data_IF_766955767819
#
_entry.id   IF_766955767819
#
_cell.length_a   1.000
_cell.length_b   1.000
_cell.length_c   1.000
_cell.angle_alpha   90.00
_cell.angle_beta   90.00
_cell.angle_gamma   90.00
#
_symmetry.space_group_name_H-M   'P 1'
#
loop_
_entity.id
_entity.type
_entity.pdbx_description
1 polymer ?
#
# COMPACT_ATOMS: atom_id res chain seq x y z
N UNK A 1 81.83 -9.54 -1.57
CA UNK A 1 82.90 -9.20 -2.20
C UNK A 1 82.43 -8.28 -3.11
N UNK A 2 82.02 -6.61 -3.31
CA UNK A 2 81.57 -5.95 -4.43
C UNK A 2 83.62 -5.71 -5.17
N UNK A 3 83.29 -4.79 -6.31
CA UNK A 3 84.25 -3.65 -6.69
C UNK A 3 83.43 -3.28 -7.95
N UNK A 4 82.90 -1.86 -7.88
CA UNK A 4 83.15 -0.34 -8.13
C UNK A 4 82.61 -0.65 -9.94
N UNK A 5 81.50 0.13 -10.51
CA UNK A 5 81.98 1.75 -10.54
C UNK A 5 82.65 1.90 -12.07
N UNK A 6 81.95 2.85 -13.12
CA UNK A 6 82.01 4.32 -13.24
C UNK A 6 81.77 4.49 -14.62
N UNK A 7 80.65 5.66 -15.06
CA UNK A 7 80.87 6.67 -14.88
C UNK A 7 79.40 8.01 -15.42
N UNK A 8 79.77 8.67 -14.71
CA UNK A 8 78.53 10.15 -15.20
C UNK A 8 79.02 11.08 -16.93
N UNK A 9 78.40 12.06 -17.32
CA UNK A 9 78.81 13.22 -16.51
C UNK A 9 77.40 14.27 -17.14
N UNK A 10 77.02 14.66 -15.71
CA UNK A 10 76.24 16.42 -15.91
C UNK A 10 75.84 16.95 -16.98
N UNK A 11 74.71 17.35 -15.90
CA UNK A 11 73.22 18.09 -16.53
C UNK A 11 73.58 19.88 -17.30
N UNK A 12 72.82 20.19 -17.95
CA UNK A 12 72.32 21.40 -16.95
C UNK A 12 70.87 21.94 -17.16
N UNK A 13 70.18 22.71 -16.08
CA UNK A 13 68.92 23.28 -15.97
C UNK A 13 68.71 23.48 -17.17
N UNK A 14 66.97 23.16 -17.16
CA UNK A 14 65.84 24.23 -17.89
C UNK A 14 64.62 24.04 -16.63
N UNK A 15 64.59 26.01 -16.53
CA UNK A 15 63.32 26.47 -15.85
C UNK A 15 61.68 25.93 -16.35
N UNK A 16 61.08 26.05 -15.27
CA UNK A 16 59.85 25.69 -15.31
C UNK A 16 58.96 26.86 -15.71
N UNK A 17 58.78 26.81 -17.26
CA UNK A 17 57.83 27.65 -17.66
C UNK A 17 56.57 27.66 -16.50
N UNK A 18 56.32 28.87 -16.32
CA UNK A 18 54.57 29.17 -15.53
C UNK A 18 53.36 28.55 -16.76
N UNK A 19 53.02 27.60 -16.59
CA UNK A 19 51.59 27.58 -17.37
C UNK A 19 50.43 27.89 -16.64
N UNK A 20 50.00 28.54 -17.19
CA UNK A 20 48.55 29.57 -16.49
C UNK A 20 47.38 28.30 -16.59
N UNK A 21 47.30 28.10 -15.06
CA UNK A 21 46.15 27.28 -15.19
C UNK A 21 44.82 27.74 -15.53
N UNK A 22 43.96 27.27 -16.76
CA UNK A 22 42.98 27.43 -17.24
C UNK A 22 41.78 26.46 -16.58
N UNK A 23 41.19 27.25 -15.59
CA UNK A 23 40.12 27.13 -14.67
C UNK A 23 38.95 26.49 -15.51
N UNK A 24 38.74 24.89 -15.35
CA UNK A 24 37.77 24.58 -15.99
C UNK A 24 36.39 25.42 -15.42
N UNK A 25 35.58 25.60 -16.00
CA UNK A 25 34.39 26.29 -15.76
C UNK A 25 33.50 25.33 -14.79
N UNK A 26 32.55 25.84 -13.46
CA UNK A 26 32.24 24.80 -12.89
C UNK A 26 30.65 23.96 -13.35
N UNK A 27 30.15 22.63 -13.22
CA UNK A 27 28.99 22.13 -13.57
C UNK A 27 28.14 22.94 -13.58
N UNK A 28 27.48 23.13 -14.70
CA UNK A 28 26.05 23.91 -14.61
C UNK A 28 25.03 23.19 -13.64
N UNK A 29 24.68 23.93 -12.79
CA UNK A 29 23.82 23.86 -11.38
C UNK A 29 22.68 22.62 -11.50
N UNK A 30 22.55 21.63 -11.47
CA UNK A 30 21.29 20.65 -11.75
C UNK A 30 20.30 21.31 -11.56
N UNK A 31 19.15 21.01 -11.82
CA UNK A 31 17.97 22.01 -11.90
C UNK A 31 17.91 21.11 -10.54
N UNK A 32 17.42 21.85 -9.59
CA UNK A 32 16.38 21.31 -8.24
C UNK A 32 15.39 19.85 -8.65
N UNK A 33 15.68 18.85 -7.42
CA UNK A 33 14.78 17.54 -7.80
C UNK A 33 13.49 17.98 -7.65
N UNK A 34 12.52 18.20 -8.94
CA UNK A 34 11.60 18.31 -9.26
C UNK A 34 10.37 17.15 -8.14
N UNK A 35 9.68 17.93 -7.27
CA UNK A 35 8.91 17.35 -6.25
C UNK A 35 8.08 16.01 -6.81
N UNK A 36 8.16 14.56 -6.56
CA UNK A 36 6.94 14.16 -7.31
C UNK A 36 5.89 14.25 -7.72
N UNK A 37 5.70 14.40 -9.24
CA UNK A 37 4.15 14.76 -9.77
C UNK A 37 2.81 14.09 -9.53
N UNK A 38 3.33 13.23 -8.24
CA UNK A 38 1.76 12.25 -8.09
C UNK A 38 2.04 11.14 -6.72
N UNK A 39 1.37 10.90 -6.20
CA UNK A 39 1.59 10.22 -4.74
C UNK A 39 2.84 9.35 -4.80
N UNK A 40 3.39 9.70 -3.69
CA UNK A 40 4.34 8.86 -2.81
C UNK A 40 4.09 7.27 -2.49
N UNK A 41 4.80 6.23 -3.36
CA UNK A 41 4.17 5.56 -2.74
C UNK A 41 5.23 4.01 -1.96
N UNK A 42 5.14 3.68 -0.74
CA UNK A 42 5.67 2.95 -0.18
C UNK A 42 5.59 1.37 -0.43
N UNK A 43 6.70 0.79 -1.95
CA UNK A 43 6.65 -0.65 -1.81
C UNK A 43 7.63 -1.52 -0.73
N UNK A 44 6.72 -2.45 -0.56
CA UNK A 44 7.15 -3.58 1.08
C UNK A 44 7.36 -5.30 0.53
N UNK A 45 8.14 -5.38 -0.19
CA UNK A 45 8.86 -6.54 -1.38
C UNK A 45 9.51 -7.47 0.07
N UNK A 46 9.08 -8.57 -0.16
CA UNK A 46 9.58 -10.34 0.28
C UNK A 46 9.54 -11.09 -0.63
N UNK A 47 11.16 -11.65 -0.88
CA UNK A 47 11.28 -12.35 -1.14
C UNK A 47 11.60 -12.22 -3.12
N UNK A 48 11.72 -12.61 -4.01
CA UNK A 48 12.29 -13.09 -5.25
C UNK A 48 11.37 -11.92 -5.73
N UNK A 49 10.41 -13.06 -6.38
CA UNK A 49 8.80 -12.17 -6.97
C UNK A 49 8.82 -10.84 -6.31
N UNK A 50 8.60 -10.28 -5.17
CA UNK A 50 8.31 -9.54 -5.32
C UNK A 50 9.58 -8.08 -5.65
N UNK A 51 10.64 -8.34 -5.48
CA UNK A 51 11.75 -7.38 -5.99
C UNK A 51 11.44 -7.62 -7.30
N UNK A 52 11.02 -8.55 -8.02
CA UNK A 52 11.05 -8.45 -9.30
C UNK A 52 9.43 -7.65 -9.94
N UNK A 53 8.76 -7.52 -9.01
CA UNK A 53 7.95 -6.71 -9.77
C UNK A 53 7.93 -5.33 -9.23
N UNK A 54 8.50 -4.61 -8.21
CA UNK A 54 8.89 -3.41 -7.54
C UNK A 54 9.94 -2.80 -8.55
N UNK A 55 10.86 -3.57 -9.20
CA UNK A 55 11.52 -3.09 -10.33
C UNK A 55 10.90 -2.80 -11.31
N UNK A 56 9.83 -3.09 -11.72
CA UNK A 56 8.94 -2.55 -12.48
C UNK A 56 8.33 -1.69 -12.64
N UNK A 57 7.81 -1.84 -11.34
CA UNK A 57 6.50 -0.61 -10.85
C UNK A 57 7.69 0.81 -9.95
N UNK A 58 8.41 0.61 -9.49
CA UNK A 58 8.71 1.58 -8.50
C UNK A 58 9.68 2.74 -9.48
N UNK A 59 8.87 3.86 -9.08
CA UNK A 59 9.31 5.36 -9.61
C UNK A 59 10.80 5.91 -8.90
N UNK A 60 11.02 6.68 -9.50
CA UNK A 60 12.35 7.80 -8.65
C UNK A 60 11.68 8.54 -7.54
N UNK A 61 10.31 8.88 -7.06
CA UNK A 61 9.97 9.56 -5.97
C UNK A 61 9.17 8.26 -5.46
N UNK A 62 8.90 7.04 -5.40
CA UNK A 62 8.76 5.83 -4.65
C UNK A 62 9.68 5.44 -3.52
N UNK A 63 9.68 4.87 -2.48
CA UNK A 63 10.17 4.56 -1.38
C UNK A 63 10.05 2.71 -1.40
N UNK A 64 10.83 2.25 -1.50
CA UNK A 64 11.04 0.48 -1.21
C UNK A 64 11.77 0.38 0.09
N UNK A 65 11.33 -0.58 0.71
CA UNK A 65 11.60 -1.01 2.04
C UNK A 65 11.47 -2.69 2.09
N UNK A 66 12.39 -3.26 1.88
CA UNK A 66 12.12 -5.37 1.91
C UNK A 66 11.95 -5.36 3.39
N UNK A 67 10.69 -5.98 3.10
CA UNK A 67 10.09 -6.88 4.40
C UNK A 67 10.32 -8.37 4.80
N UNK A 68 11.50 -8.83 4.31
CA UNK A 68 11.97 -10.09 4.26
C UNK A 68 12.10 -10.66 6.03
N UNK A 69 12.04 -9.79 6.73
CA UNK A 69 12.19 -10.14 8.27
C UNK A 69 11.13 -9.73 9.00
N UNK A 70 10.00 -9.32 8.19
CA UNK A 70 8.88 -8.71 8.77
C UNK A 70 8.52 -7.20 8.83
N UNK A 71 7.38 -6.92 8.85
CA UNK A 71 7.48 -5.26 8.76
C UNK A 71 7.12 -4.73 10.19
N UNK A 72 7.83 -3.74 10.22
CA UNK A 72 8.34 -2.48 11.35
C UNK A 72 7.93 -0.86 10.69
N UNK A 73 6.78 -0.78 11.70
CA UNK A 73 6.58 0.33 11.16
C UNK A 73 7.33 1.77 11.18
N UNK A 74 8.16 1.56 11.89
CA UNK A 74 9.31 2.93 12.28
C UNK A 74 10.26 2.87 11.10
N UNK A 75 10.03 1.52 10.39
CA UNK A 75 11.33 1.68 9.04
C UNK A 75 10.36 1.81 7.52
N UNK A 76 8.92 1.87 7.77
CA UNK A 76 8.40 2.79 6.93
C UNK A 76 8.52 4.38 6.54
N UNK A 77 8.48 4.88 5.68
CA UNK A 77 8.93 6.26 5.76
C UNK A 77 7.49 6.59 5.68
N UNK A 78 7.36 8.34 5.37
CA UNK A 78 6.06 8.69 5.26
C UNK A 78 5.96 8.64 3.63
N UNK A 79 4.62 8.13 3.32
CA UNK A 79 4.46 7.97 1.95
C UNK A 79 2.71 7.94 2.26
N UNK A 80 2.10 8.22 0.84
CA UNK A 80 0.73 8.37 0.79
C UNK A 80 0.04 7.49 0.37
N UNK A 81 0.72 5.98 0.31
CA UNK A 81 0.29 5.12 0.49
C UNK A 81 1.23 3.40 0.61
N UNK A 82 0.76 2.63 0.71
CA UNK A 82 1.70 1.61 0.82
C UNK A 82 1.03 0.08 -0.05
N UNK A 83 1.95 -0.55 -0.56
CA UNK A 83 1.77 -1.70 -1.31
C UNK A 83 2.83 -2.97 -0.79
N UNK A 84 2.28 -4.19 -0.39
CA UNK A 84 2.54 -5.02 0.40
C UNK A 84 3.10 -6.44 -0.68
N UNK A 85 4.05 -6.66 -1.26
CA UNK A 85 4.14 -8.19 -2.22
C UNK A 85 4.75 -9.18 -1.56
N UNK A 86 4.00 -10.11 -0.78
CA UNK A 86 4.46 -11.08 -0.43
C UNK A 86 3.99 -12.53 -0.48
N UNK A 87 5.06 -13.55 0.23
CA UNK A 87 4.78 -14.80 -0.30
C UNK A 87 2.97 -15.14 0.58
N UNK A 88 2.52 -16.30 -0.07
CA UNK A 88 1.06 -16.82 -0.06
C UNK A 88 0.84 -16.81 1.53
N UNK A 89 -0.10 -16.46 2.33
CA UNK A 89 -0.63 -17.03 3.94
C UNK A 89 0.64 -16.39 4.65
N UNK A 90 1.21 -14.76 4.39
CA UNK A 90 1.94 -14.23 5.15
C UNK A 90 0.68 -13.00 5.82
N UNK A 91 -0.08 -13.93 6.72
CA UNK A 91 -1.31 -13.17 7.78
C UNK A 91 -0.54 -12.01 8.45
N UNK A 92 0.42 -12.84 8.78
CA UNK A 92 1.11 -11.43 10.35
C UNK A 92 1.43 -10.56 9.58
N UNK A 93 1.83 -10.76 8.11
CA UNK A 93 2.83 -9.03 7.45
C UNK A 93 1.54 -8.01 6.92
N UNK A 94 0.79 -9.01 6.59
CA UNK A 94 -0.89 -8.48 6.30
C UNK A 94 -1.33 -8.10 7.19
N UNK A 95 -1.65 -8.47 8.37
CA UNK A 95 -1.92 -7.56 9.90
C UNK A 95 -1.20 -6.45 10.13
N UNK A 96 -0.05 -6.89 10.52
CA UNK A 96 1.23 -5.71 10.11
C UNK A 96 0.69 -4.51 9.61
N UNK A 97 0.77 -5.11 8.11
CA UNK A 97 0.38 -3.77 6.95
C UNK A 97 -0.88 -3.18 7.34
N UNK A 98 -2.22 -3.47 7.56
CA UNK A 98 -3.33 -3.23 8.20
C UNK A 98 -2.84 -2.37 9.62
N UNK A 99 -2.07 -2.31 10.53
CA UNK A 99 -2.26 -1.42 11.50
C UNK A 99 -1.16 -0.79 11.42
N UNK A 100 0.15 -0.58 10.27
CA UNK A 100 0.65 0.38 9.81
C UNK A 100 -0.60 1.26 8.79
N UNK A 101 -1.75 0.89 8.09
CA UNK A 101 -2.61 1.64 7.10
C UNK A 101 -3.48 2.51 8.29
N UNK A 102 -4.09 1.72 9.28
CA UNK A 102 -4.82 2.35 9.95
C UNK A 102 -4.22 3.43 10.75
N UNK A 103 -2.88 3.06 11.37
CA UNK A 103 -2.28 3.99 12.48
C UNK A 103 -2.14 5.50 11.63
N UNK A 104 -1.60 4.89 10.20
CA UNK A 104 -1.54 6.56 9.71
C UNK A 104 -2.29 6.97 8.88
N UNK A 105 -3.78 6.58 8.50
CA UNK A 105 -4.34 7.14 7.90
C UNK A 105 -4.23 7.09 6.65
N UNK A 106 -3.74 5.90 5.81
CA UNK A 106 -2.95 5.54 4.75
C UNK A 106 -3.25 4.20 4.21
N UNK A 107 -4.35 4.47 3.01
CA UNK A 107 -4.51 3.33 1.64
C UNK A 107 -3.25 2.31 2.08
N UNK A 108 -3.50 0.76 1.61
CA UNK A 108 -2.88 -0.34 1.35
C UNK A 108 -3.10 -1.19 0.88
N UNK A 109 -2.46 -1.72 -0.47
CA UNK A 109 -2.79 -3.28 -0.79
C UNK A 109 -1.79 -3.93 -0.54
N UNK A 110 -2.41 -4.87 -0.41
CA UNK A 110 -1.46 -6.42 -0.90
C UNK A 110 -1.75 -7.07 -1.84
N UNK A 111 -0.33 -7.79 -1.88
CA UNK A 111 -0.41 -8.92 -3.59
C UNK A 111 0.20 -10.49 -2.78
N UNK A 112 -0.25 -11.35 -3.48
CA UNK A 112 0.28 -12.71 -3.44
C UNK A 112 0.00 -13.02 -4.53
N UNK A 113 1.58 -14.06 -4.57
CA UNK A 113 1.22 -15.27 -5.53
C UNK A 113 1.30 -16.56 -4.91
N UNK A 114 -0.09 -17.25 -5.41
CA UNK A 114 -0.05 -18.65 -4.99
C UNK A 114 0.20 -19.55 -6.09
N UNK A 115 0.36 -20.75 -5.82
CA UNK A 115 0.86 -21.60 -6.76
C UNK A 115 -0.29 -21.53 -7.87
N UNK A 116 -1.84 -21.45 -8.20
CA UNK A 116 -2.51 -21.25 -9.10
C UNK A 116 -2.62 -20.03 -9.08
N UNK A 117 -2.56 -18.71 -8.36
CA UNK A 117 -3.62 -18.07 -8.35
C UNK A 117 -2.57 -16.69 -8.02
N UNK A 118 -2.70 -15.78 -8.79
CA UNK A 118 -2.36 -14.29 -8.21
C UNK A 118 -3.21 -13.62 -7.65
N UNK A 119 -3.15 -13.23 -6.57
CA UNK A 119 -4.19 -12.16 -5.49
C UNK A 119 -3.66 -10.57 -5.49
N UNK A 120 -4.53 -9.68 -5.80
CA UNK A 120 -4.11 -8.27 -5.43
C UNK A 120 -5.21 -7.96 -4.58
N UNK A 121 -5.18 -7.59 -3.49
CA UNK A 121 -6.11 -6.79 -2.59
C UNK A 121 -5.91 -7.69 -1.39
N UNK A 122 -7.05 -7.22 -0.43
CA UNK A 122 -8.10 -5.97 -0.24
C UNK A 122 -7.23 -4.65 -0.59
N UNK A 123 -7.99 -4.25 -1.32
CA UNK A 123 -7.58 -2.45 -1.41
C UNK A 123 -7.89 -1.98 -0.30
N UNK A 124 -6.91 -1.57 0.71
CA UNK A 124 -7.52 -1.23 2.32
C UNK A 124 -7.33 0.75 2.04
N UNK A 125 -8.54 1.20 2.60
CA UNK A 125 -8.68 2.55 2.56
C UNK A 125 -9.07 2.73 4.13
N UNK A 126 -8.61 2.99 5.32
CA UNK A 126 -9.26 3.56 6.33
C UNK A 126 -10.07 4.60 6.43
N UNK A 127 -11.19 4.15 7.47
CA UNK A 127 -12.74 4.53 7.31
C UNK A 127 -13.76 4.77 6.16
N UNK A 128 -12.99 4.05 5.10
CA UNK A 128 -13.64 3.54 4.16
C UNK A 128 -14.16 2.15 3.73
N UNK A 129 -12.86 1.44 3.69
CA UNK A 129 -13.14 0.08 3.07
C UNK A 129 -12.71 -0.83 3.98
N UNK A 130 -13.50 -2.03 3.90
CA UNK A 130 -13.25 -3.33 4.58
C UNK A 130 -11.36 -3.25 4.81
N UNK A 131 -11.14 -3.86 6.49
CA UNK A 131 -9.52 -4.31 6.18
C UNK A 131 -8.81 -5.91 5.69
N UNK A 132 -7.87 -5.94 5.86
CA UNK A 132 -7.62 -7.53 5.06
C UNK A 132 -8.07 -8.84 6.44
N UNK A 133 -8.42 -8.00 7.84
CA UNK A 133 -8.92 -9.06 8.77
C UNK A 133 -10.18 -9.58 8.52
N UNK A 134 -10.75 -8.47 7.76
CA UNK A 134 -12.92 -8.69 7.50
C UNK A 134 -12.61 -9.31 6.64
N UNK A 135 -11.81 -9.34 5.45
CA UNK A 135 -11.55 -9.98 4.12
C UNK A 135 -11.01 -11.65 4.15
N UNK A 136 -9.93 -12.18 5.51
CA UNK A 136 -9.50 -13.25 5.84
C UNK A 136 -10.72 -14.07 6.30
N UNK A 137 -11.24 -13.53 7.12
CA UNK A 137 -12.54 -13.78 7.91
C UNK A 137 -13.32 -14.89 6.68
N UNK A 138 -14.03 -13.44 5.92
CA UNK A 138 -14.83 -14.29 4.72
C UNK A 138 -14.59 -15.38 3.81
N UNK A 139 -13.19 -15.46 3.60
CA UNK A 139 -12.96 -16.18 2.61
C UNK A 139 -12.52 -17.43 3.36
N UNK A 140 -12.48 -17.34 4.57
CA UNK A 140 -12.49 -18.95 5.81
C UNK A 140 -14.10 -19.04 5.75
N UNK A 141 -14.67 -18.20 5.73
CA UNK A 141 -16.19 -18.68 5.67
C UNK A 141 -16.56 -19.39 4.43
N UNK A 142 -16.11 -19.05 3.17
CA UNK A 142 -16.42 -19.72 1.98
C UNK A 142 -15.22 -21.15 1.43
N UNK A 143 -14.58 -21.55 2.94
CA UNK A 143 -13.93 -22.98 3.14
C UNK A 143 -12.53 -22.36 2.33
N UNK A 144 -11.65 -20.98 2.41
CA UNK A 144 -10.61 -21.12 2.60
C UNK A 144 -9.57 -22.07 3.53
N UNK A 145 -8.56 -22.81 3.19
CA UNK A 145 -8.32 -23.68 4.33
C UNK A 145 -6.52 -23.11 4.39
N UNK A 146 -5.85 -22.38 4.64
CA UNK A 146 -4.34 -21.90 4.57
C UNK A 146 -3.50 -23.43 5.38
N UNK A 147 -2.01 -23.22 4.60
CA UNK A 147 -1.36 -24.33 4.98
C UNK A 147 -1.09 -23.85 6.76
N UNK A 148 -1.37 -25.17 7.61
CA UNK A 148 -0.95 -25.03 8.99
C UNK A 148 0.14 -23.97 9.51
N UNK A 149 0.03 -23.65 10.37
CA UNK A 149 1.47 -22.67 10.72
C UNK A 149 2.70 -23.73 10.86
N UNK A 150 2.23 -24.85 11.70
CA UNK A 150 3.50 -25.72 11.85
C UNK A 150 3.99 -26.13 10.79
N UNK A 151 3.03 -26.78 9.61
CA UNK A 151 3.39 -27.12 8.32
C UNK A 151 4.49 -26.21 7.84
N UNK A 152 3.84 -25.00 7.20
CA UNK A 152 4.32 -23.81 6.99
C UNK A 152 5.72 -23.07 7.68
N UNK A 153 6.28 -23.74 9.44
CA UNK A 153 7.19 -22.96 9.86
C UNK A 153 8.12 -24.45 9.39
N UNK A 154 7.80 -25.29 9.00
CA UNK A 154 8.33 -26.82 8.70
C UNK A 154 9.52 -26.54 7.04
N UNK A 155 8.09 -26.21 6.18
CA UNK A 155 8.69 -26.38 4.82
C UNK A 155 9.78 -25.22 4.60
N UNK A 156 8.93 -24.07 5.45
CA UNK A 156 9.30 -22.25 5.39
C UNK A 156 8.77 -21.93 4.29
N UNK A 157 9.56 -20.40 4.14
CA UNK A 157 8.94 -20.30 2.85
C UNK A 157 9.39 -20.88 1.51
N UNK A 158 8.22 -21.72 0.73
CA UNK A 158 8.50 -22.32 -0.44
C UNK A 158 9.53 -21.32 -1.15
N UNK A 159 10.42 -21.72 -2.03
CA UNK A 159 11.15 -21.04 -2.96
C UNK A 159 10.41 -20.72 -4.16
N UNK A 160 9.76 -19.80 -4.35
CA UNK A 160 8.70 -19.41 -5.36
C UNK A 160 9.42 -19.23 -6.51
N UNK A 161 9.65 -20.26 -7.54
CA UNK A 161 9.48 -20.26 -8.45
C UNK A 161 8.42 -19.75 -9.51
N UNK A 162 8.90 -18.18 -9.86
CA UNK A 162 7.82 -17.29 -10.54
C UNK A 162 8.36 -17.10 -12.28
N UNK A 163 7.42 -17.12 -13.02
CA UNK A 163 7.68 -16.61 -14.54
C UNK A 163 7.55 -15.21 -14.55
N UNK A 164 8.17 -14.57 -15.30
CA UNK A 164 8.44 -13.20 -15.98
C UNK A 164 6.63 -12.71 -16.42
N UNK A 165 6.19 -13.49 -16.83
CA UNK A 165 4.38 -13.06 -16.82
C UNK A 165 3.75 -13.01 -15.79
N UNK A 166 3.85 -14.03 -14.52
CA UNK A 166 3.51 -13.48 -13.11
C UNK A 166 3.96 -12.02 -12.63
N UNK A 167 5.33 -11.72 -13.00
CA UNK A 167 5.41 -10.14 -12.73
C UNK A 167 4.92 -9.13 -13.44
N UNK A 168 4.39 -9.47 -14.86
CA UNK A 168 3.97 -8.40 -15.41
C UNK A 168 2.49 -8.40 -15.08
N UNK A 169 1.77 -9.40 -14.89
CA UNK A 169 -0.08 -9.63 -14.32
C UNK A 169 0.60 -8.94 -13.10
N UNK A 170 0.96 -9.09 -12.03
CA UNK A 170 1.25 -8.48 -10.64
C UNK A 170 1.18 -6.90 -10.81
N UNK A 171 2.34 -6.27 -11.66
CA UNK A 171 2.42 -5.05 -11.73
C UNK A 171 0.97 -4.36 -12.66
N UNK A 172 0.48 -5.31 -13.58
CA UNK A 172 -1.26 -4.49 -14.23
C UNK A 172 -2.21 -4.53 -13.11
N UNK A 173 -2.05 -5.77 -12.13
CA UNK A 173 -2.85 -5.48 -11.18
C UNK A 173 -2.95 -4.42 -9.55
N UNK A 174 -1.71 -3.95 -9.95
CA UNK A 174 -1.37 -3.07 -8.68
C UNK A 174 -1.51 -1.93 -9.47
N UNK A 175 -1.23 -1.86 -10.50
CA UNK A 175 -1.62 -0.21 -11.57
C UNK A 175 -3.24 -0.06 -11.64
N UNK A 176 -3.85 -1.10 -12.17
CA UNK A 176 -5.55 -0.98 -11.58
C UNK A 176 -5.76 -0.43 -10.46
N UNK A 177 -4.95 -1.27 -9.24
CA UNK A 177 -5.86 -0.71 -8.26
C UNK A 177 -4.92 0.34 -7.17
N UNK A 178 -4.22 1.03 -8.00
CA UNK A 178 -3.37 2.25 -8.08
C UNK A 178 -4.55 3.37 -8.65
N UNK A 179 -4.68 2.81 -9.87
CA UNK A 179 -5.63 4.15 -10.81
C UNK A 179 -6.82 4.09 -10.06
N UNK A 180 -8.15 2.94 -9.29
CA UNK A 180 -9.04 2.77 -8.36
C UNK A 180 -8.84 3.68 -7.38
N UNK A 181 -8.06 3.57 -6.39
CA UNK A 181 -8.08 4.85 -5.33
C UNK A 181 -7.58 6.25 -6.24
N UNK A 182 -6.73 6.56 -6.71
CA UNK A 182 -7.20 7.82 -7.65
C UNK A 182 -7.64 8.49 -7.80
N UNK A 183 -9.07 7.27 -8.47
CA UNK A 183 -10.00 8.18 -8.57
C UNK A 183 -11.08 8.58 -7.65
N UNK A 184 -11.14 7.60 -6.65
CA UNK A 184 -12.06 7.97 -5.88
C UNK A 184 -11.36 9.06 -4.79
N UNK A 185 -10.29 9.36 -4.96
CA UNK A 185 -9.90 10.59 -4.03
C UNK A 185 -10.22 11.51 -4.53
N UNK A 186 -10.14 11.55 -5.97
CA UNK A 186 -10.56 13.09 -6.77
C UNK A 186 -12.35 13.25 -6.94
N UNK A 187 -13.00 12.03 -7.32
CA UNK A 187 -14.30 11.89 -6.90
C UNK A 187 -14.99 12.62 -5.62
N UNK A 188 -14.26 12.28 -4.38
CA UNK A 188 -14.27 12.71 -3.22
C UNK A 188 -13.61 14.41 -2.86
N UNK A 189 -12.90 14.54 -3.74
CA UNK A 189 -12.42 16.68 -3.12
C UNK A 189 -13.61 17.37 -3.88
N UNK A 190 -14.02 16.75 -5.37
CA UNK A 190 -15.16 17.25 -5.95
C UNK A 190 -16.23 17.62 -5.12
N UNK A 191 -16.59 16.49 -4.62
CA UNK A 191 -17.80 16.85 -3.43
C UNK A 191 -17.71 17.57 -2.54
N UNK A 192 -16.75 18.15 -1.76
CA UNK A 192 -15.92 18.75 -0.49
C UNK A 192 -16.09 19.84 -1.03
N UNK A 193 -16.93 21.27 -1.92
CA UNK A 193 -16.95 22.35 -1.82
C UNK A 193 -17.42 23.01 -0.95
N UNK A 194 -17.13 24.28 -0.29
CA UNK A 194 -17.21 25.11 1.11
C UNK A 194 -19.05 24.78 1.36
N UNK A 195 -20.14 24.53 1.62
CA UNK A 195 -21.29 24.74 2.72
C UNK A 195 -21.22 25.73 3.06
N UNK A 196 -21.00 26.81 2.64
CA UNK A 196 -21.23 28.34 2.69
C UNK A 196 -22.72 28.71 2.19
N UNK A 197 -23.83 28.76 2.59
CA UNK A 197 -24.98 29.36 2.41
C UNK A 197 -26.16 28.90 3.46
N UNK A 198 -26.91 29.58 4.52
CA UNK A 198 -27.79 29.51 5.04
C UNK A 198 -28.71 29.48 4.59
N UNK A 199 -29.83 28.57 5.19
CA UNK A 199 -31.31 28.75 4.54
C UNK A 199 -31.60 27.32 4.14
N UNK A 200 -32.59 26.58 4.51
CA UNK A 200 -33.71 26.24 3.66
C UNK A 200 -34.32 24.89 4.64
N UNK A 201 -34.90 25.65 5.81
CA UNK A 201 -36.01 24.58 6.70
C UNK A 201 -36.90 24.39 5.27
N UNK A 202 -37.73 23.46 5.87
CA UNK A 202 -38.66 22.21 5.19
C UNK A 202 -38.49 21.65 4.16
N UNK A 203 -37.75 19.96 4.32
CA UNK A 203 -38.44 18.79 3.57
C UNK A 203 -37.92 17.55 4.34
N UNK A 204 -38.69 17.26 5.21
CA UNK A 204 -38.72 15.88 6.15
C UNK A 204 -39.59 15.49 5.40
N UNK A 205 -39.27 14.87 4.44
CA UNK A 205 -39.77 14.12 4.25
C UNK A 205 -38.61 13.21 2.40
N UNK A 206 -37.78 12.51 2.96
CA UNK A 206 -36.82 12.26 1.88
C UNK A 206 -36.41 10.77 2.64
N UNK A 207 -36.93 9.50 2.96
CA UNK A 207 -36.24 7.88 2.91
C UNK A 207 -36.17 7.23 1.80
N UNK A 208 -35.07 8.32 1.54
CA UNK A 208 -33.70 7.87 0.45
C UNK A 208 -32.65 7.89 0.23
N UNK A 209 -32.09 7.07 1.77
CA UNK A 209 -30.13 6.41 2.10
C UNK A 209 -29.85 7.22 0.94
N UNK A 210 -28.77 8.37 1.01
CA UNK A 210 -27.94 8.28 0.38
C UNK A 210 -26.68 6.62 0.30
N UNK A 211 -26.60 6.27 -1.36
CA UNK A 211 -26.35 4.95 -1.30
C UNK A 211 -24.84 5.62 -0.87
N UNK A 212 -23.45 5.20 0.21
CA UNK A 212 -22.52 5.65 0.85
C UNK A 212 -21.82 5.03 -0.68
N UNK A 213 -20.75 5.89 -1.06
CA UNK A 213 -20.17 5.73 -2.31
C UNK A 213 -19.31 4.23 -2.19
N UNK A 214 -19.75 3.66 -3.71
CA UNK A 214 -19.16 2.35 -3.40
C UNK A 214 -18.12 1.91 -2.34
N UNK A 215 -18.59 1.75 -1.05
CA UNK A 215 -17.59 0.98 -0.28
C UNK A 215 -16.95 -0.52 -0.45
N UNK A 216 -16.17 -0.98 -0.85
CA UNK A 216 -15.71 -1.84 -0.80
C UNK A 216 -14.08 -2.13 -0.76
N UNK A 217 -13.31 -3.37 0.01
CA UNK A 217 -12.08 -3.51 0.35
C UNK A 217 -11.95 -4.09 -1.04
N UNK A 218 -11.64 -3.96 -2.29
CA UNK A 218 -11.71 -4.84 -3.84
C UNK A 218 -10.10 -5.79 -3.56
N UNK A 219 -11.01 -6.95 -3.92
CA UNK A 219 -9.67 -8.18 -4.60
C UNK A 219 -9.63 -8.69 -5.41
N UNK A 220 -9.09 -8.25 -6.84
CA UNK A 220 -8.49 -8.68 -7.93
C UNK A 220 -7.99 -9.99 -7.79
N UNK A 221 -8.07 -10.85 -8.35
CA UNK A 221 -7.80 -12.52 -8.76
C UNK A 221 -7.87 -12.94 -9.67
N UNK A 222 -6.56 -13.44 -10.44
CA UNK A 222 -5.92 -14.08 -11.62
C UNK A 222 -5.42 -15.29 -11.28
N UNK A 223 -6.61 -16.35 -11.72
CA UNK A 223 -6.84 -18.34 -11.60
C UNK A 223 -5.89 -18.29 -12.86
N UNK A 224 -4.56 -18.84 -12.66
CA UNK A 224 -3.11 -18.56 -13.46
C UNK A 224 -3.24 -19.89 -14.39
N UNK A 225 -4.18 -20.61 -13.69
CA UNK A 225 -4.63 -22.55 -14.77
C UNK A 225 -5.42 -21.90 -16.02
N UNK A 226 -6.33 -21.14 -15.56
CA UNK A 226 -7.76 -21.67 -16.22
C UNK A 226 -7.66 -19.75 -17.23
N UNK A 227 -6.35 -19.10 -16.80
CA UNK A 227 -6.82 -17.30 -17.26
C UNK A 227 -7.81 -16.39 -16.67
N UNK A 228 -8.50 -17.06 -16.20
CA UNK A 228 -9.97 -16.12 -15.28
C UNK A 228 -9.65 -15.59 -14.21
N UNK A 229 -10.20 -13.90 -14.61
CA UNK A 229 -9.89 -12.90 -13.50
C UNK A 229 -11.42 -12.58 -13.09
N UNK A 230 -11.17 -12.23 -12.07
CA UNK A 230 -12.29 -11.99 -11.33
C UNK A 230 -12.07 -10.49 -10.25
N UNK A 231 -12.71 -9.97 -10.21
CA UNK A 231 -12.96 -8.89 -8.51
C UNK A 231 -13.98 -8.68 -7.91
N UNK A 232 -14.01 -9.32 -6.89
CA UNK A 232 -14.57 -9.33 -5.55
C UNK A 232 -14.54 -8.48 -4.84
N UNK A 233 -15.66 -7.92 -3.73
CA UNK A 233 -15.63 -6.83 -2.87
C UNK A 233 -15.66 -7.51 -1.48
N UNK A 234 -14.84 -7.01 -0.79
CA UNK A 234 -14.57 -7.25 0.93
C UNK A 234 -15.40 -6.77 1.33
N UNK A 235 -17.18 -7.05 1.86
CA UNK A 235 -17.77 -6.64 3.01
C UNK A 235 -16.65 -6.21 4.52
N UNK A 236 -17.10 -5.43 5.75
CA UNK A 236 -16.56 -5.30 6.78
C UNK A 236 -17.44 -6.50 7.54
N UNK A 237 -16.38 -6.87 8.38
CA UNK A 237 -17.10 -7.54 9.64
C UNK A 237 -17.87 -6.37 10.46
N UNK A 238 -18.98 -7.11 11.18
CA UNK A 238 -19.68 -6.28 12.43
C UNK A 238 -18.57 -6.66 13.68
N UNK A 239 -18.35 -5.67 14.23
CA UNK A 239 -17.34 -5.08 15.48
C UNK A 239 -16.09 -5.70 14.99
N UNK A 240 -15.58 -5.29 13.92
CA UNK A 240 -13.66 -5.76 13.67
C UNK A 240 -13.31 -4.81 14.41
N UNK A 241 -12.36 -5.14 15.22
CA UNK A 241 -11.21 -4.43 16.36
C UNK A 241 -10.41 -3.66 15.53
N UNK A 242 -9.78 -3.81 13.94
CA UNK A 242 -9.09 -2.91 13.19
C UNK A 242 -10.31 -1.77 12.24
N UNK A 243 -10.85 -2.36 11.54
CA UNK A 243 -12.15 -1.31 10.74
C UNK A 243 -13.21 -1.06 11.49
N UNK A 244 -13.74 -1.03 12.07
CA UNK A 244 -15.19 -0.91 12.73
C UNK A 244 -15.54 0.18 13.25
N UNK A 245 -14.46 0.95 13.72
CA UNK A 245 -14.37 2.15 14.54
C UNK A 245 -15.54 3.29 13.27
N UNK A 246 -15.01 3.19 12.29
CA UNK A 246 -16.14 4.02 11.29
C UNK A 246 -17.74 3.93 11.00
N UNK A 247 -17.98 2.86 12.25
CA UNK A 247 -19.70 2.82 12.45
C UNK A 247 -19.85 2.71 14.15
N UNK A 248 -19.02 3.34 15.10
CA UNK A 248 -19.49 3.73 16.05
C UNK A 248 -20.64 4.46 16.21
N UNK A 249 -21.20 5.63 15.64
CA UNK A 249 -21.99 6.48 15.63
C UNK A 249 -23.24 5.60 14.68
N UNK A 250 -23.38 4.93 14.22
CA UNK A 250 -24.41 4.00 13.14
C UNK A 250 -24.70 2.83 14.72
N UNK A 251 -23.70 2.35 15.56
CA UNK A 251 -24.23 1.76 17.26
C UNK A 251 -24.64 2.03 17.97
N UNK A 252 -24.98 3.31 17.97
CA UNK A 252 -25.70 4.36 19.15
C UNK A 252 -27.02 3.40 18.86
N UNK A 253 -27.61 2.79 19.47
CA UNK A 253 -28.97 2.34 19.38
C UNK A 253 -29.74 2.41 20.05
N UNK A 254 -29.74 3.72 21.28
CA UNK A 254 -30.23 4.30 22.25
C UNK A 254 -31.06 4.95 21.50
N UNK A 255 -31.46 5.58 19.88
CA UNK A 255 -32.27 6.47 19.31
C UNK A 255 -33.24 4.99 19.16
N UNK A 256 -32.43 3.87 18.13
CA UNK A 256 -33.74 2.74 18.00
C UNK A 256 -34.54 2.16 19.09
N UNK A 257 -33.74 2.25 20.52
CA UNK A 257 -34.30 1.71 21.58
C UNK A 257 -35.40 2.63 22.07
N UNK A 258 -35.13 3.75 22.27
CA UNK A 258 -35.90 5.03 22.57
C UNK A 258 -37.21 5.09 22.22
N UNK A 259 -37.22 4.65 20.39
CA UNK A 259 -38.05 4.67 19.37
C UNK A 259 -39.28 3.09 19.71
N UNK A 260 -38.40 2.52 20.59
CA UNK A 260 -39.42 1.00 21.24
C UNK A 260 -39.58 1.10 22.53
N UNK A 261 -39.60 1.84 23.47
CA UNK A 261 -39.85 2.30 24.78
C UNK A 261 -41.50 2.68 23.89
N UNK A 262 -42.35 2.31 25.05
CA UNK A 262 -43.43 2.97 25.02
C UNK A 262 -43.59 4.34 25.73
N UNK A 263 -43.98 4.97 25.33
CA UNK A 263 -43.88 6.69 25.83
C UNK A 263 -44.80 6.19 27.36
N UNK A 264 -43.53 6.63 28.76
CA UNK A 264 -44.04 5.83 29.82
C UNK A 264 -45.48 7.48 29.94
N UNK A 265 -46.57 6.70 30.16
CA UNK A 265 -47.76 7.66 30.61
C UNK A 265 -47.69 8.52 31.42
N UNK A 266 -47.33 9.70 31.06
CA UNK A 266 -47.15 11.08 31.94
C UNK A 266 -48.72 10.73 32.44
N UNK A 267 -49.12 9.91 33.67
CA UNK A 267 -50.45 9.93 34.45
C UNK A 267 -50.22 9.92 36.00
N UNK A 268 -49.40 11.18 36.47
CA UNK A 268 -49.04 11.61 37.98
C UNK A 268 -49.86 12.94 37.87
N UNK A 269 -51.30 13.06 38.20
CA UNK A 269 -52.36 14.05 38.53
C UNK A 269 -53.39 13.48 39.03
#
# INVERSE_FOLDING_TARGET
MSPLSTTLPTSPSEEPRTAMSTTSPAPAAQPAPQAPSGPVTAYLPQGGFARAVVARLAGPGDVVVPVDQGLVSAYVPYAERAVLIADPDQTGLREDLDTLSFTRGMPSLGVELFPTELRCGPLVVPGRSACYRCYDRRRRQHGYRPLPTEVAAELGPLEQAYAHHHVVLAAGLIALALQALDRQTADSADTAAPADTADTADTANAAGGEEPPEIGGQVWTIDLVSGITTCSRTVAVDRCETCSGRYEGRRDGLPALAALLPERRREVA
#
